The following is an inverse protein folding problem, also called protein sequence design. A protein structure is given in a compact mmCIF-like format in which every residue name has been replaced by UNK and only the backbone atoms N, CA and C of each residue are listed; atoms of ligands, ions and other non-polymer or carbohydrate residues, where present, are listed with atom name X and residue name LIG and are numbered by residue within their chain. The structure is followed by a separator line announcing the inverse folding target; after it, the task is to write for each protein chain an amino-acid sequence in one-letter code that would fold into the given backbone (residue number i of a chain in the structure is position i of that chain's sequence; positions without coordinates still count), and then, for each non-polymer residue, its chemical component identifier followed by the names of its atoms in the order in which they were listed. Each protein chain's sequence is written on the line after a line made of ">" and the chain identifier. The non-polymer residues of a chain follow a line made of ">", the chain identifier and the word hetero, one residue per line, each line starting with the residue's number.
data_IF_847126408678
#
_entry.id   IF_847126408678
#
_cell.length_a   1.000
_cell.length_b   1.000
_cell.length_c   1.000
_cell.angle_alpha   90.00
_cell.angle_beta   90.00
_cell.angle_gamma   90.00
#
_symmetry.space_group_name_H-M   'P 1'
#
loop_
_entity.id
_entity.type
_entity.pdbx_description
1 polymer ?
#
# COMPACT_ATOMS: atom_id res chain seq x y z
N UNK A 1 -25.66 -17.47 1.86
CA UNK A 1 -25.39 -18.51 2.22
C UNK A 1 -26.15 -19.22 3.31
N UNK A 2 -27.11 -18.44 4.21
CA UNK A 2 -28.65 -19.35 4.78
C UNK A 2 -29.61 -18.14 4.95
N UNK A 3 -29.63 -17.21 4.17
CA UNK A 3 -30.74 -16.53 4.80
C UNK A 3 -31.54 -16.19 5.71
N UNK A 4 -30.28 -15.90 6.64
CA UNK A 4 -30.83 -15.32 7.78
C UNK A 4 -29.70 -14.18 7.94
N UNK A 5 -30.80 -12.77 8.62
CA UNK A 5 -29.84 -11.82 9.31
C UNK A 5 -29.51 -11.63 10.38
N UNK A 6 -28.12 -11.45 10.44
CA UNK A 6 -27.40 -11.53 11.87
C UNK A 6 -27.12 -9.99 11.99
N UNK A 7 -26.58 -9.79 13.57
CA UNK A 7 -25.98 -8.33 13.83
C UNK A 7 -24.62 -8.55 13.83
N UNK A 8 -23.82 -7.90 13.99
CA UNK A 8 -22.48 -8.03 14.20
C UNK A 8 -22.53 -8.25 15.90
N UNK A 9 -24.02 -7.45 16.98
CA UNK A 9 -24.04 -7.72 18.10
C UNK A 9 -24.05 -9.51 18.73
N UNK A 10 -25.00 -9.77 17.20
CA UNK A 10 -25.35 -11.05 17.64
C UNK A 10 -23.88 -12.30 17.91
N UNK A 11 -23.28 -12.01 16.84
CA UNK A 11 -22.26 -12.73 16.50
C UNK A 11 -21.22 -12.88 17.71
N UNK A 12 -20.95 -11.28 18.55
CA UNK A 12 -19.90 -10.95 19.16
C UNK A 12 -20.57 -11.44 20.50
N UNK A 13 -21.58 -11.08 20.95
CA UNK A 13 -22.23 -12.14 22.08
C UNK A 13 -22.42 -13.59 22.29
N UNK A 14 -22.13 -13.70 21.38
CA UNK A 14 -21.15 -15.53 21.80
C UNK A 14 -20.12 -15.77 21.20
N UNK A 15 -19.12 -15.05 20.51
CA UNK A 15 -17.78 -15.55 20.35
C UNK A 15 -17.09 -14.78 21.18
N UNK A 16 -17.48 -14.26 21.81
CA UNK A 16 -16.50 -13.03 22.92
C UNK A 16 -15.04 -12.12 22.46
N UNK A 17 -15.53 -11.80 21.23
CA UNK A 17 -14.21 -11.59 20.20
C UNK A 17 -14.61 -10.11 20.71
N UNK A 18 -13.47 -8.96 20.28
CA UNK A 18 -13.74 -7.28 20.44
C UNK A 18 -14.66 -7.21 18.85
N UNK A 19 -15.32 -6.15 18.99
CA UNK A 19 -15.84 -5.51 17.42
C UNK A 19 -15.18 -5.11 16.25
N UNK A 20 -14.15 -4.54 16.92
CA UNK A 20 -12.96 -3.98 16.14
C UNK A 20 -12.41 -5.32 15.31
N UNK A 21 -11.81 -6.11 16.06
CA UNK A 21 -11.11 -7.32 15.65
C UNK A 21 -12.22 -7.86 14.72
N UNK A 22 -13.46 -8.32 14.63
CA UNK A 22 -14.44 -9.20 13.93
C UNK A 22 -13.72 -8.12 12.66
N UNK A 23 -14.66 -6.57 12.90
CA UNK A 23 -14.11 -5.79 11.89
C UNK A 23 -13.09 -6.19 10.81
N UNK A 24 -12.13 -5.66 11.59
CA UNK A 24 -10.60 -6.05 10.48
C UNK A 24 -10.63 -7.55 10.06
N UNK A 25 -10.95 -8.58 10.37
CA UNK A 25 -10.60 -9.93 9.84
C UNK A 25 -11.92 -9.79 8.70
N UNK A 26 -13.06 -9.05 8.57
CA UNK A 26 -13.76 -9.02 7.51
C UNK A 26 -13.26 -7.75 6.46
N UNK A 27 -12.75 -6.88 6.78
CA UNK A 27 -11.59 -5.73 5.98
C UNK A 27 -10.78 -7.19 5.55
N UNK A 28 -10.08 -7.54 5.95
CA UNK A 28 -8.50 -9.12 5.53
C UNK A 28 -9.23 -9.63 4.53
N UNK A 29 -10.77 -10.26 4.97
CA UNK A 29 -11.63 -11.20 3.99
C UNK A 29 -11.87 -10.54 2.57
N UNK A 30 -12.09 -9.32 2.63
CA UNK A 30 -12.65 -8.43 1.78
C UNK A 30 -11.39 -8.41 0.13
N UNK A 31 -10.01 -7.62 0.73
CA UNK A 31 -8.63 -8.36 0.06
C UNK A 31 -8.66 -9.70 -0.74
N UNK A 32 -8.96 -10.86 -0.41
CA UNK A 32 -8.88 -12.24 -1.21
C UNK A 32 -9.77 -12.28 -2.38
N UNK A 33 -9.05 -13.02 -3.07
CA UNK A 33 -10.19 -13.13 -4.21
C UNK A 33 -11.63 -14.19 -4.10
N UNK A 34 -11.71 -14.04 -2.87
CA UNK A 34 -12.88 -15.32 -2.72
C UNK A 34 -13.96 -14.57 -2.30
N UNK A 35 -13.42 -12.86 -1.85
CA UNK A 35 -14.53 -11.91 -1.91
C UNK A 35 -15.56 -11.29 -3.11
N UNK A 36 -14.88 -11.94 -4.05
CA UNK A 36 -15.51 -11.42 -5.31
C UNK A 36 -16.31 -11.91 -5.56
N UNK A 37 -16.35 -13.44 -5.35
CA UNK A 37 -17.44 -14.76 -5.69
C UNK A 37 -18.75 -14.38 -5.42
N UNK A 38 -19.65 -14.46 -6.22
CA UNK A 38 -21.31 -14.17 -5.57
C UNK A 38 -20.88 -15.97 -4.95
N UNK A 39 -22.35 -16.06 -4.15
CA UNK A 39 -22.13 -17.03 -3.06
C UNK A 39 -22.70 -18.73 -3.24
N UNK A 40 -23.17 -18.61 -4.96
CA UNK A 40 -23.42 -19.96 -5.40
C UNK A 40 -21.87 -20.25 -6.52
N UNK A 41 -21.43 -19.51 -6.80
CA UNK A 41 -19.85 -19.76 -7.32
C UNK A 41 -18.82 -20.19 -6.08
N UNK A 42 -18.63 -19.33 -4.86
CA UNK A 42 -17.91 -19.52 -3.66
C UNK A 42 -18.47 -21.11 -2.90
N UNK A 43 -19.78 -21.75 -3.12
CA UNK A 43 -19.93 -23.42 -2.54
C UNK A 43 -19.60 -24.00 -4.03
N UNK A 44 -19.56 -23.72 -5.34
CA UNK A 44 -18.86 -24.99 -6.07
C UNK A 44 -17.73 -24.55 -6.95
N UNK A 45 -16.72 -23.33 -5.92
CA UNK A 45 -15.33 -23.14 -6.79
C UNK A 45 -14.48 -23.48 -5.35
N UNK A 46 -13.36 -23.96 -5.51
CA UNK A 46 -12.01 -24.44 -4.80
C UNK A 46 -11.04 -23.19 -5.09
N UNK A 47 -10.53 -22.88 -4.66
CA UNK A 47 -9.39 -21.79 -5.08
C UNK A 47 -8.01 -22.11 -4.55
N UNK A 48 -7.51 -23.00 -5.70
CA UNK A 48 -6.16 -23.76 -5.01
C UNK A 48 -4.94 -22.28 -4.69
N UNK A 49 -5.15 -21.27 -5.16
CA UNK A 49 -4.45 -20.09 -4.66
C UNK A 49 -4.18 -19.79 -3.49
N UNK A 50 -2.70 -19.97 -2.59
CA UNK A 50 -2.50 -19.17 -1.30
C UNK A 50 -2.25 -17.74 -1.50
N UNK A 51 -2.67 -17.57 -0.16
CA UNK A 51 -2.35 -15.82 0.13
C UNK A 51 -1.86 -15.86 1.14
N UNK A 52 -0.44 -15.02 1.14
CA UNK A 52 -0.22 -14.88 2.20
C UNK A 52 -0.65 -13.66 3.56
N UNK A 53 -0.18 -13.90 4.73
CA UNK A 53 -0.74 -13.51 5.82
C UNK A 53 -0.23 -11.94 5.81
N UNK A 54 -1.43 -11.31 6.55
CA UNK A 54 -1.33 -9.82 6.02
C UNK A 54 0.22 -9.14 6.92
N UNK A 55 1.15 -9.66 8.13
CA UNK A 55 2.24 -9.14 8.59
C UNK A 55 2.92 -9.31 7.59
N UNK A 56 3.28 -10.29 6.57
CA UNK A 56 3.74 -10.86 5.64
C UNK A 56 3.70 -9.40 4.61
N UNK A 57 2.86 -9.44 4.04
CA UNK A 57 2.35 -8.63 2.95
C UNK A 57 2.50 -7.11 3.27
N UNK A 58 2.45 -6.84 4.70
CA UNK A 58 2.83 -5.33 5.16
C UNK A 58 3.81 -5.18 5.08
N UNK A 59 5.13 -6.09 5.70
CA UNK A 59 6.54 -5.86 5.54
C UNK A 59 6.60 -6.16 4.34
N UNK A 60 6.52 -6.66 3.27
CA UNK A 60 6.88 -6.58 1.84
C UNK A 60 6.20 -5.47 1.29
N UNK A 61 5.60 -4.42 1.69
CA UNK A 61 4.97 -3.38 0.96
C UNK A 61 6.47 -1.67 1.72
N UNK A 62 6.22 -2.16 3.38
CA UNK A 62 7.22 -1.25 3.88
C UNK A 62 8.97 -1.60 3.27
N UNK A 63 9.18 -2.77 3.27
CA UNK A 63 10.65 -2.67 2.46
C UNK A 63 10.10 -2.25 0.56
N UNK A 64 9.40 -2.73 0.33
CA UNK A 64 9.54 -1.80 -1.06
C UNK A 64 8.88 0.14 -1.06
N UNK A 65 8.13 0.32 0.27
CA UNK A 65 8.46 1.43 0.18
C UNK A 65 9.45 2.46 0.61
N UNK A 66 10.16 2.00 0.96
CA UNK A 66 12.00 2.39 1.68
C UNK A 66 12.43 2.38 0.59
N UNK A 67 12.92 0.97 -0.20
CA UNK A 67 13.29 1.40 -1.79
C UNK A 67 13.60 2.69 -2.70
N UNK A 68 11.68 2.72 -2.68
CA UNK A 68 11.31 3.78 -3.86
C UNK A 68 11.52 5.26 -2.98
N UNK A 69 11.66 5.34 -1.38
CA UNK A 69 12.22 6.65 -0.66
C UNK A 69 13.99 7.07 -0.98
N UNK A 70 14.73 6.07 -1.06
CA UNK A 70 16.06 5.77 -1.44
C UNK A 70 15.85 6.31 -2.60
N UNK A 71 15.41 5.36 -3.35
CA UNK A 71 16.13 5.78 -4.94
C UNK A 71 15.14 7.62 -5.48
N UNK A 72 14.17 8.08 -5.16
CA UNK A 72 13.92 8.94 -4.79
C UNK A 72 14.68 9.94 -4.59
N UNK A 73 15.24 9.94 -3.22
CA UNK A 73 16.38 10.59 -2.43
C UNK A 73 17.46 10.73 -3.49
N UNK A 74 18.82 9.76 -3.82
CA UNK A 74 19.31 10.14 -4.45
C UNK A 74 18.72 10.31 -6.36
N UNK A 75 17.85 10.81 -6.45
CA UNK A 75 17.49 11.49 -7.99
C UNK A 75 17.08 12.85 -7.84
N UNK A 76 16.84 13.28 -6.19
CA UNK A 76 16.72 14.21 -5.99
C UNK A 76 17.77 15.15 -5.88
N UNK A 77 18.94 14.32 -4.66
CA UNK A 77 20.70 14.83 -5.36
C UNK A 77 21.04 15.02 -6.53
N UNK A 78 20.99 13.60 -7.52
CA UNK A 78 21.37 14.37 -8.83
C UNK A 78 20.72 16.03 -10.00
N UNK A 79 19.59 15.59 -9.29
CA UNK A 79 18.91 17.13 -9.80
C UNK A 79 18.99 18.53 -9.31
N UNK A 80 19.62 17.80 -8.05
CA UNK A 80 20.19 19.20 -7.01
C UNK A 80 21.67 19.80 -7.51
N UNK A 81 22.10 18.70 -8.18
CA UNK A 81 23.96 19.24 -8.53
C UNK A 81 24.00 19.38 -9.76
N UNK A 82 22.86 18.97 -10.93
CA UNK A 82 22.39 19.62 -12.29
C UNK A 82 22.61 20.73 -11.94
N UNK A 83 20.97 21.39 -11.14
CA UNK A 83 20.76 23.12 -10.77
C UNK A 83 22.14 23.49 -10.51
N UNK A 84 22.73 23.39 -9.41
CA UNK A 84 23.92 23.92 -9.24
C UNK A 84 24.96 24.25 -10.05
N UNK A 85 25.50 23.46 -11.37
CA UNK A 85 25.88 23.36 -12.30
C UNK A 85 25.45 24.44 -13.16
N UNK A 86 24.39 24.27 -13.63
CA UNK A 86 23.80 25.30 -14.45
C UNK A 86 23.94 26.83 -13.53
N UNK A 87 23.75 26.89 -12.19
CA UNK A 87 24.18 28.20 -11.97
C UNK A 87 25.08 28.85 -11.79
N UNK A 88 26.61 27.68 -11.69
CA UNK A 88 27.63 28.39 -11.44
C UNK A 88 27.84 28.81 -13.12
N UNK A 89 27.37 28.19 -14.28
CA UNK A 89 27.73 28.57 -15.38
C UNK A 89 26.84 29.64 -15.99
N UNK A 90 25.52 29.76 -15.29
CA UNK A 90 24.94 31.13 -16.01
C UNK A 90 25.76 32.53 -15.36
N UNK A 91 26.24 32.34 -13.41
CA UNK A 91 26.91 33.30 -12.84
C UNK A 91 28.23 33.65 -13.85
N UNK A 92 28.82 32.67 -14.18
CA UNK A 92 30.05 32.72 -14.96
C UNK A 92 29.94 33.60 -16.22
N UNK A 93 28.55 33.51 -17.00
CA UNK A 93 28.00 33.46 -17.77
C UNK A 93 28.08 35.64 -17.53
N UNK A 94 27.34 35.38 -16.73
CA UNK A 94 26.84 37.28 -16.58
C UNK A 94 28.22 37.96 -16.04
N UNK A 95 28.97 37.44 -15.28
CA UNK A 95 30.35 38.05 -15.28
C UNK A 95 31.15 38.26 -16.42
N UNK A 96 31.28 37.38 -17.53
CA UNK A 96 31.92 37.48 -18.57
C UNK A 96 31.33 38.83 -19.58
N UNK A 97 29.62 39.16 -19.73
CA UNK A 97 29.05 39.71 -20.05
C UNK A 97 29.02 41.37 -19.80
N UNK A 98 29.29 41.53 -18.60
CA UNK A 98 29.52 42.63 -17.53
C UNK A 98 30.48 43.23 -17.41
N UNK A 99 31.68 43.71 -18.60
CA UNK A 99 33.24 44.11 -18.41
C UNK A 99 32.61 45.57 -17.79
N UNK A 100 32.94 45.68 -16.21
CA UNK A 100 33.36 46.95 -15.80
C UNK A 100 34.41 46.62 -15.41
#
# INVERSE_FOLDING_TARGET
>A
MHKFRRTVKDVIGVVKVCQTTLRKRLTEFEDTPTSQLTIDEFMRVDLEQECDPPSFIAAQHKAKMQQLEQELARKLDDVEGEISCYKDEIETELERADPN
#
